data_IF_900175831424
#
_entry.id   IF_900175831424
#
_cell.length_a   1.000
_cell.length_b   1.000
_cell.length_c   1.000
_cell.angle_alpha   90.00
_cell.angle_beta   90.00
_cell.angle_gamma   90.00
#
_symmetry.space_group_name_H-M   'P 1'
#
loop_
_entity.id
_entity.type
_entity.pdbx_description
1 polymer ?
#
# COMPACT_ATOMS: atom_id res chain seq x y z
N UNK A 1 32.92 -10.68 3.94
CA UNK A 1 33.08 -9.77 5.68
C UNK A 1 31.37 -9.27 5.34
N UNK A 2 30.30 -10.07 6.26
CA UNK A 2 29.09 -9.86 6.12
C UNK A 2 29.20 -8.05 7.30
N UNK A 3 28.79 -6.91 6.49
CA UNK A 3 28.36 -5.62 7.44
C UNK A 3 26.76 -6.11 8.09
N UNK A 4 26.72 -6.76 9.62
CA UNK A 4 25.85 -6.63 10.05
C UNK A 4 25.18 -5.33 10.10
N UNK A 5 23.88 -5.25 10.05
CA UNK A 5 23.23 -3.40 10.19
C UNK A 5 23.92 -3.20 11.58
N UNK A 6 24.27 -1.42 11.60
CA UNK A 6 24.88 -0.92 12.25
C UNK A 6 23.08 -0.37 12.92
N UNK A 7 22.63 -0.34 14.25
CA UNK A 7 21.80 -0.03 14.70
C UNK A 7 21.45 1.23 14.86
N UNK A 8 21.66 2.29 13.93
CA UNK A 8 22.09 3.80 13.91
C UNK A 8 21.27 4.87 12.86
N UNK A 9 20.81 4.43 12.04
CA UNK A 9 19.48 5.33 11.45
C UNK A 9 18.42 4.79 11.19
N UNK A 10 17.50 4.44 11.93
CA UNK A 10 15.96 4.13 11.71
C UNK A 10 15.42 5.49 11.26
N UNK A 11 14.63 5.34 10.40
CA UNK A 11 13.40 6.65 10.31
C UNK A 11 12.36 6.18 11.77
N UNK A 12 12.90 7.69 12.48
CA UNK A 12 11.48 7.68 13.32
C UNK A 12 10.48 8.25 13.32
N UNK A 13 9.30 8.16 13.02
CA UNK A 13 7.94 8.58 12.64
C UNK A 13 7.68 9.21 13.69
N UNK A 14 7.30 10.94 13.32
CA UNK A 14 6.81 11.53 14.58
C UNK A 14 5.26 12.18 14.44
N UNK A 15 4.50 11.64 15.25
CA UNK A 15 3.11 11.63 15.57
C UNK A 15 2.27 12.66 15.57
N UNK A 16 3.19 13.86 15.55
CA UNK A 16 2.90 15.38 16.39
C UNK A 16 2.24 16.17 14.85
N UNK A 17 1.27 15.31 13.71
CA UNK A 17 1.01 16.20 12.81
C UNK A 17 -0.55 16.40 13.08
N UNK A 18 -1.08 17.70 13.56
CA UNK A 18 -2.43 17.68 13.53
C UNK A 18 -3.31 18.26 11.83
N UNK A 19 -4.63 18.13 12.11
CA UNK A 19 -4.69 18.28 10.85
C UNK A 19 -5.24 19.79 10.57
N UNK A 20 -4.54 20.33 9.58
CA UNK A 20 -4.87 21.67 8.91
C UNK A 20 -6.35 21.50 7.68
N UNK A 21 -6.87 22.45 8.34
CA UNK A 21 -8.22 22.95 7.91
C UNK A 21 -8.20 23.86 6.40
N UNK A 22 -8.41 23.93 5.52
CA UNK A 22 -9.08 24.99 4.57
C UNK A 22 -9.19 24.47 3.44
N UNK A 23 -10.66 24.47 2.70
CA UNK A 23 -11.20 24.06 1.81
C UNK A 23 -10.73 24.67 0.19
N UNK A 24 -10.68 23.99 -0.88
CA UNK A 24 -10.71 24.57 -2.11
C UNK A 24 -12.01 23.54 -2.32
N UNK A 25 -13.23 24.26 -3.26
CA UNK A 25 -14.40 23.13 -3.74
C UNK A 25 -13.66 23.04 -4.98
N UNK A 26 -13.34 21.55 -5.74
CA UNK A 26 -13.48 21.47 -7.03
C UNK A 26 -14.62 20.47 -6.93
N UNK A 27 -15.06 20.68 -7.92
CA UNK A 27 -16.93 20.05 -8.02
C UNK A 27 -15.73 18.32 -8.88
N UNK A 28 -15.64 17.27 -7.88
CA UNK A 28 -15.59 16.35 -8.36
C UNK A 28 -16.69 15.66 -8.39
N UNK A 29 -16.94 15.33 -9.64
CA UNK A 29 -18.04 14.47 -9.83
C UNK A 29 -17.91 12.84 -9.60
N UNK A 30 -18.19 12.12 -8.40
CA UNK A 30 -18.53 11.12 -7.74
C UNK A 30 -18.23 10.35 -8.49
N UNK A 31 -17.10 9.11 -8.35
CA UNK A 31 -17.42 7.96 -9.19
C UNK A 31 -18.42 7.47 -9.00
N UNK A 32 -19.40 6.25 -10.11
CA UNK A 32 -20.35 5.25 -9.73
C UNK A 32 -19.55 3.77 -9.52
N UNK A 33 -20.08 3.03 -8.74
CA UNK A 33 -19.73 1.77 -8.69
C UNK A 33 -19.53 1.19 -10.17
N UNK A 34 -19.78 1.64 -11.10
CA UNK A 34 -19.25 0.51 -12.46
C UNK A 34 -17.90 1.17 -12.85
N UNK A 35 -17.49 2.51 -12.77
CA UNK A 35 -15.99 3.12 -12.53
C UNK A 35 -15.47 2.95 -11.59
N UNK A 36 -15.50 2.80 -10.51
CA UNK A 36 -14.57 1.89 -9.53
C UNK A 36 -14.23 0.42 -9.83
N UNK A 37 -15.36 -0.28 -10.67
CA UNK A 37 -15.19 -1.49 -11.29
C UNK A 37 -14.04 -1.68 -12.19
N UNK A 38 -14.33 -0.43 -13.47
CA UNK A 38 -13.42 -0.46 -14.43
C UNK A 38 -12.32 0.00 -13.74
N UNK A 39 -11.69 0.68 -13.00
CA UNK A 39 -10.36 1.52 -11.96
C UNK A 39 -9.80 0.08 -11.71
N UNK A 40 -10.63 -0.88 -11.21
CA UNK A 40 -9.75 -1.99 -10.21
C UNK A 40 -9.38 -3.18 -11.43
N UNK A 41 -10.33 -3.14 -12.32
CA UNK A 41 -9.88 -3.94 -13.45
C UNK A 41 -8.92 -3.48 -14.42
N UNK A 42 -8.26 -2.31 -14.83
CA UNK A 42 -7.35 -1.28 -15.51
C UNK A 42 -6.22 -1.50 -14.64
N UNK A 43 -6.08 -1.40 -13.09
CA UNK A 43 -4.91 -1.27 -12.14
C UNK A 43 -4.71 -2.62 -12.06
N UNK A 44 -5.76 -3.75 -12.09
CA UNK A 44 -5.74 -5.20 -11.90
C UNK A 44 -4.67 -5.62 -12.90
N UNK A 45 -4.76 -5.04 -14.44
CA UNK A 45 -3.79 -5.29 -15.72
C UNK A 45 -2.78 -4.67 -15.43
N UNK A 46 -2.56 -3.21 -14.66
CA UNK A 46 -1.37 -3.25 -15.00
C UNK A 46 -0.04 -3.64 -14.00
N UNK A 47 -0.54 -4.18 -12.45
CA UNK A 47 0.15 -4.98 -11.71
C UNK A 47 0.17 -6.13 -12.44
N UNK A 48 -0.05 -6.80 -12.97
CA UNK A 48 0.09 -7.89 -14.00
C UNK A 48 0.86 -7.88 -15.23
N UNK A 49 1.06 -6.81 -16.06
CA UNK A 49 1.45 -6.46 -17.21
C UNK A 49 3.15 -5.82 -16.45
N UNK A 50 2.97 -5.29 -14.98
CA UNK A 50 4.14 -4.75 -14.66
C UNK A 50 5.11 -6.39 -13.54
N UNK A 51 4.48 -7.08 -13.78
CA UNK A 51 5.16 -8.42 -12.82
C UNK A 51 5.19 -8.24 -11.62
N UNK A 52 3.99 -7.59 -10.92
CA UNK A 52 3.81 -7.07 -9.60
C UNK A 52 3.14 -8.23 -8.92
N UNK A 53 1.98 -9.26 -9.66
CA UNK A 53 1.20 -10.35 -9.32
C UNK A 53 1.37 -11.26 -10.48
N UNK A 54 1.22 -12.43 -10.15
CA UNK A 54 0.97 -13.59 -10.90
C UNK A 54 0.07 -14.49 -10.85
N UNK A 55 -0.29 -15.52 -11.97
CA UNK A 55 -1.32 -16.28 -11.67
C UNK A 55 -2.29 -15.57 -10.96
N UNK A 56 -3.20 -15.93 -9.72
CA UNK A 56 -3.62 -15.08 -9.31
C UNK A 56 -4.19 -14.59 -7.81
N UNK A 57 -2.72 -14.26 -7.86
CA UNK A 57 -1.85 -13.56 -6.93
C UNK A 57 -2.48 -12.03 -6.50
N UNK A 58 -2.26 -11.78 -4.93
CA UNK A 58 -2.66 -10.48 -4.64
C UNK A 58 -4.38 -9.81 -5.30
N UNK A 59 -4.34 -9.09 -4.69
CA UNK A 59 -6.01 -8.15 -4.86
C UNK A 59 -5.80 -6.74 -4.30
N UNK A 60 -7.26 -6.32 -4.65
CA UNK A 60 -7.36 -4.88 -4.89
C UNK A 60 -8.74 -4.48 -3.96
N UNK A 61 -8.85 -3.32 -3.42
CA UNK A 61 -10.48 -3.41 -3.10
C UNK A 61 -10.57 -1.49 -2.81
N UNK A 62 -11.27 -0.68 -3.15
CA UNK A 62 -11.93 0.42 -2.93
C UNK A 62 -13.42 0.59 -1.98
N UNK A 63 -13.12 1.60 -1.01
CA UNK A 63 -13.89 1.95 -0.19
C UNK A 63 -15.10 2.63 -0.92
N UNK A 64 -16.20 2.30 -0.86
CA UNK A 64 -17.28 3.22 -1.92
C UNK A 64 -17.62 4.60 -0.76
N UNK A 65 -18.17 5.74 -1.03
CA UNK A 65 -18.95 6.46 -0.18
C UNK A 65 -19.83 6.40 0.81
N UNK A 66 -20.67 4.92 0.10
CA UNK A 66 -21.74 4.35 1.51
C UNK A 66 -21.49 3.82 2.39
N UNK A 67 -19.58 3.40 2.41
CA UNK A 67 -18.53 2.46 3.33
C UNK A 67 -18.93 1.32 3.05
N UNK A 68 -19.24 0.41 2.10
CA UNK A 68 -19.02 -0.59 1.52
C UNK A 68 -17.96 -0.83 0.60
N UNK A 69 -17.34 -2.03 0.70
CA UNK A 69 -16.01 -2.44 0.40
C UNK A 69 -16.47 -3.15 -1.46
N UNK A 70 -15.74 -2.44 -2.49
CA UNK A 70 -15.64 -3.05 -3.79
C UNK A 70 -13.95 -3.57 -3.72
N UNK A 71 -14.17 -4.90 -3.89
CA UNK A 71 -12.98 -5.93 -4.33
C UNK A 71 -12.72 -6.73 -4.98
N UNK A 72 -11.57 -7.44 -5.58
CA UNK A 72 -11.52 -8.19 -6.50
C UNK A 72 -11.86 -9.95 -5.51
N UNK A 73 -12.23 -10.48 -7.32
CA UNK A 73 -12.78 -12.37 -6.71
C UNK A 73 -11.24 -12.65 -5.77
N UNK A 74 -11.43 -13.83 -5.27
CA UNK A 74 -10.71 -14.94 -4.90
C UNK A 74 -9.92 -15.88 -5.85
N UNK A 75 -8.88 -16.30 -6.15
CA UNK A 75 -8.78 -17.20 -7.32
C UNK A 75 -8.57 -16.59 -8.73
N UNK A 76 -8.40 -15.57 -8.75
CA UNK A 76 -8.57 -14.83 -10.05
C UNK A 76 -7.76 -13.91 -10.45
N UNK A 77 -6.84 -14.09 -11.67
CA UNK A 77 -5.83 -13.28 -12.18
C UNK A 77 -6.27 -11.91 -12.24
N UNK A 78 -5.55 -10.94 -11.91
CA UNK A 78 -5.74 -9.62 -12.10
C UNK A 78 -5.43 -9.36 -13.47
N UNK A 79 -4.98 -9.91 -14.47
CA UNK A 79 -4.59 -9.57 -15.77
C UNK A 79 -6.05 -9.91 -17.01
N UNK A 80 -7.36 -10.94 -16.07
CA UNK A 80 -8.23 -11.44 -17.07
C UNK A 80 -9.51 -11.02 -16.21
N UNK A 81 -9.50 -10.41 -15.23
CA UNK A 81 -10.68 -9.84 -14.72
C UNK A 81 -11.71 -8.68 -15.60
N UNK A 82 -12.78 -8.78 -15.44
CA UNK A 82 -14.02 -7.98 -16.23
C UNK A 82 -14.58 -7.06 -14.90
N UNK A 83 -14.98 -5.92 -15.44
CA UNK A 83 -15.53 -5.31 -13.97
C UNK A 83 -17.17 -5.74 -13.30
N UNK A 84 -17.77 -6.57 -13.59
CA UNK A 84 -18.68 -7.28 -13.58
C UNK A 84 -18.27 -8.79 -12.35
N UNK A 85 -17.24 -9.01 -12.49
CA UNK A 85 -16.25 -9.87 -11.66
C UNK A 85 -16.36 -9.48 -9.99
N UNK A 86 -15.87 -8.22 -10.10
CA UNK A 86 -15.99 -7.63 -9.17
C UNK A 86 -16.83 -8.05 -7.82
N UNK A 87 -16.65 -8.02 -6.29
CA UNK A 87 -17.86 -8.76 -5.19
C UNK A 87 -17.91 -7.71 -4.30
N UNK A 88 -19.03 -6.73 -3.97
CA UNK A 88 -19.40 -6.24 -2.61
C UNK A 88 -19.31 -6.50 -1.72
N UNK A 89 -18.44 -6.32 -0.45
CA UNK A 89 -19.04 -6.69 0.56
C UNK A 89 -19.28 -5.22 1.87
N UNK A 90 -19.85 -5.65 2.73
CA UNK A 90 -19.83 -4.76 3.74
C UNK A 90 -18.54 -4.42 4.82
N UNK A 91 -18.52 -3.40 5.67
CA UNK A 91 -17.41 -3.43 6.59
C UNK A 91 -17.49 -4.50 7.20
N UNK A 92 -17.62 -6.09 7.60
CA UNK A 92 -17.84 -6.95 8.47
C UNK A 92 -17.15 -7.86 6.98
N UNK A 93 -17.27 -7.40 6.11
CA UNK A 93 -16.41 -8.78 5.12
C UNK A 93 -17.39 -9.78 4.84
N UNK A 94 -19.41 -9.34 4.97
CA UNK A 94 -19.93 -10.69 4.53
C UNK A 94 -20.26 -9.83 3.22
N UNK A 95 -20.51 -11.24 2.19
CA UNK A 95 -21.01 -10.72 0.54
C UNK A 95 -22.13 -10.07 0.61
N UNK A 96 -21.68 -9.07 -0.38
CA UNK A 96 -23.36 -7.94 -0.20
C UNK A 96 -23.83 -8.39 -1.97
N UNK A 97 -23.10 -8.21 -2.69
CA UNK A 97 -23.14 -8.88 -4.24
C UNK A 97 -21.75 -9.31 -4.58
N UNK A 98 -22.49 -9.90 -6.08
CA UNK A 98 -21.55 -10.54 -6.78
C UNK A 98 -21.77 -11.74 -7.21
N UNK A 99 -20.99 -12.13 -8.29
CA UNK A 99 -21.32 -14.06 -8.99
C UNK A 99 -20.17 -14.79 -8.01
N UNK A 100 -18.53 -13.69 -7.70
CA UNK A 100 -17.85 -14.65 -7.34
C UNK A 100 -17.14 -14.54 -5.92
N UNK A 101 -16.26 -15.37 -5.57
CA UNK A 101 -16.42 -15.76 -4.01
C UNK A 101 -15.15 -14.56 -3.63
N UNK A 102 -15.63 -13.91 -2.16
CA UNK A 102 -14.68 -12.66 -1.47
C UNK A 102 -13.39 -12.95 -0.78
N UNK A 103 -12.37 -12.27 -1.52
CA UNK A 103 -10.62 -12.30 -1.41
C UNK A 103 -11.03 -13.32 0.16
N UNK A 104 -10.10 -14.42 0.28
CA UNK A 104 -9.45 -14.68 1.57
C UNK A 104 -9.07 -13.54 2.52
N UNK A 105 -8.31 -12.58 2.10
CA UNK A 105 -7.13 -11.51 2.52
C UNK A 105 -8.17 -10.12 2.92
N UNK A 106 -9.85 -10.49 2.60
CA UNK A 106 -10.35 -9.35 2.74
C UNK A 106 -10.57 -8.60 4.30
N UNK A 107 -10.13 -9.56 5.11
CA UNK A 107 -9.71 -8.97 6.75
C UNK A 107 -9.01 -8.02 6.68
N UNK A 108 -7.49 -7.90 5.76
CA UNK A 108 -6.51 -6.99 5.84
C UNK A 108 -6.75 -6.09 5.30
N UNK A 109 -7.25 -5.59 4.47
CA UNK A 109 -8.11 -4.70 3.75
C UNK A 109 -9.35 -4.47 4.24
N UNK A 110 -10.12 -4.20 5.39
CA UNK A 110 -11.10 -4.07 6.22
C UNK A 110 -10.46 -3.39 7.70
N UNK A 111 -9.07 -4.11 8.24
CA UNK A 111 -8.30 -3.55 9.42
C UNK A 111 -7.71 -2.01 8.78
N UNK A 112 -7.03 -2.11 7.56
CA UNK A 112 -6.74 -0.75 6.95
C UNK A 112 -7.70 0.49 6.55
N UNK A 113 -8.85 -0.12 6.66
CA UNK A 113 -10.03 1.23 6.41
C UNK A 113 -10.47 1.28 7.01
N UNK A 114 -10.29 0.41 8.78
CA UNK A 114 -11.04 0.69 9.78
C UNK A 114 -9.98 2.02 10.68
N UNK A 115 -8.73 1.60 10.24
CA UNK A 115 -7.64 2.14 11.08
C UNK A 115 -6.97 3.36 10.32
N UNK A 116 -7.35 3.75 9.05
CA UNK A 116 -7.09 4.97 8.15
C UNK A 116 -8.23 5.52 7.58
N UNK A 117 -9.16 6.34 8.15
CA UNK A 117 -10.48 6.69 7.81
C UNK A 117 -10.41 7.53 6.25
N UNK A 118 -9.23 8.26 5.64
CA UNK A 118 -8.34 9.01 4.99
C UNK A 118 -7.92 8.30 3.77
N UNK A 119 -7.84 6.65 3.87
CA UNK A 119 -7.54 5.78 3.02
C UNK A 119 -8.93 5.07 2.31
N UNK A 120 -9.00 5.12 0.61
CA UNK A 120 -9.91 4.51 -0.01
C UNK A 120 -9.90 3.32 -0.50
N UNK A 121 -8.25 3.06 -0.71
CA UNK A 121 -8.11 1.95 -1.76
C UNK A 121 -7.57 1.35 -0.95
N UNK A 122 -7.15 -0.34 -1.30
CA UNK A 122 -5.75 -0.87 -1.09
C UNK A 122 -5.41 -1.58 -2.20
N UNK A 123 -3.93 -2.03 -1.92
CA UNK A 123 -3.59 -3.00 -2.98
C UNK A 123 -2.77 -3.66 -2.64
N UNK A 124 -2.74 -5.16 -2.35
CA UNK A 124 -1.85 -6.71 -2.27
C UNK A 124 -1.31 -6.48 -3.38
N UNK A 125 0.06 -7.04 -3.27
CA UNK A 125 0.74 -7.78 -4.44
C UNK A 125 1.92 -8.64 -4.12
N UNK A 126 3.02 -9.50 -4.74
CA UNK A 126 3.47 -9.97 -4.24
C UNK A 126 5.02 -9.78 -5.67
N UNK A 127 5.10 -8.57 -5.48
CA UNK A 127 6.02 -8.39 -6.31
C UNK A 127 7.67 -8.11 -5.81
N UNK A 128 8.83 -8.86 -6.85
CA UNK A 128 9.53 -10.11 -6.77
C UNK A 128 10.22 -9.46 -6.10
N UNK A 129 11.17 -8.46 -6.13
CA UNK A 129 12.31 -7.97 -5.46
C UNK A 129 11.97 -7.48 -4.08
N UNK A 130 10.01 -6.86 -3.77
CA UNK A 130 10.36 -6.41 -2.53
C UNK A 130 9.68 -7.45 -1.48
N UNK A 131 9.04 -8.83 -2.21
CA UNK A 131 8.97 -9.78 -1.61
C UNK A 131 10.32 -10.63 -1.28
N UNK A 132 11.33 -10.80 -1.97
CA UNK A 132 12.60 -11.06 -1.76
C UNK A 132 13.21 -10.59 -0.47
N UNK A 133 12.66 -9.20 -0.38
CA UNK A 133 13.51 -9.05 0.86
C UNK A 133 12.37 -8.92 2.44
N UNK A 134 11.40 -8.99 2.12
CA UNK A 134 10.54 -9.45 2.84
C UNK A 134 10.47 -10.91 3.29
N UNK A 135 10.68 -12.01 2.50
CA UNK A 135 11.30 -13.18 2.64
C UNK A 135 12.42 -13.30 3.31
N UNK A 136 13.70 -12.40 3.47
CA UNK A 136 14.86 -12.52 3.95
C UNK A 136 14.80 -11.47 5.19
N UNK A 137 13.49 -11.38 5.76
CA UNK A 137 13.70 -10.64 6.73
C UNK A 137 14.01 -9.19 7.18
N UNK A 138 14.16 -8.62 5.74
CA UNK A 138 14.47 -7.10 5.61
C UNK A 138 13.82 -6.03 5.12
N UNK A 139 13.27 -5.38 6.41
CA UNK A 139 12.57 -4.05 6.34
C UNK A 139 13.59 -3.05 5.19
N UNK A 140 12.68 -2.22 4.13
CA UNK A 140 12.99 -1.03 3.34
C UNK A 140 12.89 0.25 3.70
N UNK A 141 14.07 0.62 5.27
CA UNK A 141 13.72 1.89 6.31
C UNK A 141 15.20 2.35 5.90
N UNK A 142 16.38 1.62 4.86
CA UNK A 142 17.28 2.91 4.44
C UNK A 142 17.19 4.23 3.90
N UNK A 143 18.13 5.01 4.51
CA UNK A 143 17.12 6.13 3.85
C UNK A 143 18.18 6.12 2.40
N UNK A 144 18.04 5.11 1.36
CA UNK A 144 18.87 5.63 -0.29
C UNK A 144 18.42 6.37 -0.81
N UNK A 145 17.19 6.74 -0.93
CA UNK A 145 16.97 7.35 -2.58
C UNK A 145 15.92 8.38 -1.37
N UNK A 146 15.91 9.44 -1.96
CA UNK A 146 14.86 11.08 -1.64
C UNK A 146 13.13 10.87 -1.96
N UNK A 147 13.16 9.84 -3.24
CA UNK A 147 12.32 9.77 -3.77
C UNK A 147 11.03 9.11 -2.67
N UNK A 148 11.94 7.93 -2.05
CA UNK A 148 11.10 7.03 -0.94
C UNK A 148 11.09 7.58 0.06
N UNK A 149 11.68 8.65 1.00
CA UNK A 149 11.52 9.45 2.16
C UNK A 149 10.09 10.18 1.38
N UNK A 150 10.06 10.84 0.77
CA UNK A 150 9.29 12.28 -0.07
C UNK A 150 8.03 11.27 -0.05
N UNK A 151 7.62 9.96 -0.74
CA UNK A 151 6.31 9.30 -1.21
C UNK A 151 5.81 8.54 0.15
N UNK A 152 6.87 7.43 0.93
CA UNK A 152 6.46 6.52 1.61
C UNK A 152 7.25 6.66 2.52
N UNK A 153 8.27 7.96 2.97
CA UNK A 153 8.78 7.46 4.19
C UNK A 153 9.62 6.47 4.34
N UNK A 154 9.01 5.36 5.19
CA UNK A 154 9.72 3.98 5.21
C UNK A 154 8.96 2.99 4.96
N UNK A 155 9.57 1.89 4.89
CA UNK A 155 8.26 0.35 4.47
C UNK A 155 9.15 -0.95 5.21
N UNK A 156 8.25 -0.84 6.71
CA UNK A 156 8.55 -1.99 7.78
C UNK A 156 8.19 -3.16 7.35
N UNK A 157 9.14 -3.83 7.75
CA UNK A 157 8.26 -5.66 8.00
C UNK A 157 7.26 -5.94 8.97
N UNK A 158 6.00 -6.27 8.91
CA UNK A 158 5.44 -6.55 9.72
C UNK A 158 6.08 -8.62 10.15
N UNK A 159 5.72 -8.80 10.80
CA UNK A 159 6.05 -10.24 11.41
C UNK A 159 5.34 -11.76 10.57
N UNK A 160 5.38 -12.36 10.23
CA UNK A 160 5.17 -13.82 9.63
C UNK A 160 3.89 -14.15 10.08
N UNK A 161 2.86 -14.09 9.77
CA UNK A 161 1.32 -14.78 10.27
C UNK A 161 0.77 -15.63 8.55
N UNK A 162 0.12 -16.68 8.71
CA UNK A 162 -0.46 -17.42 7.96
C UNK A 162 -1.63 -16.15 6.84
N UNK A 163 -1.43 -16.27 5.48
CA UNK A 163 -2.29 -15.19 4.65
C UNK A 163 -3.80 -16.08 5.14
N UNK A 164 -4.44 -14.82 4.65
CA UNK A 164 -5.86 -15.01 5.07
C UNK A 164 -6.53 -15.35 6.29
N UNK A 165 -5.18 -15.12 7.60
CA UNK A 165 -6.36 -15.35 9.06
C UNK A 165 -6.22 -14.10 10.22
N UNK A 166 -6.90 -13.83 10.68
CA UNK A 166 -7.11 -12.54 11.90
C UNK A 166 -5.62 -12.67 12.16
N UNK A 167 -4.86 -13.14 12.49
CA UNK A 167 -3.61 -13.09 13.27
C UNK A 167 -2.32 -12.12 12.17
N UNK A 168 -3.12 -11.78 10.90
CA UNK A 168 -2.00 -11.66 10.31
C UNK A 168 -2.58 -9.79 9.68
N UNK A 169 -3.83 -9.92 10.22
CA UNK A 169 -4.51 -8.58 10.75
C UNK A 169 -3.73 -7.44 11.79
N UNK A 170 -3.95 -8.63 12.57
CA UNK A 170 -3.29 -8.26 13.99
C UNK A 170 -1.59 -7.94 14.00
N UNK A 171 -0.93 -8.33 12.94
CA UNK A 171 0.27 -8.16 13.07
C UNK A 171 0.76 -6.88 12.52
N UNK A 172 -0.07 -6.42 10.99
CA UNK A 172 -0.46 -5.32 10.75
C UNK A 172 -0.78 -3.90 11.08
N UNK A 173 -1.42 -4.34 12.12
CA UNK A 173 -2.29 -3.25 12.72
C UNK A 173 -1.40 -2.25 13.25
N UNK A 174 -0.55 -2.27 13.84
CA UNK A 174 0.24 -1.24 14.97
C UNK A 174 1.38 -0.99 13.91
N UNK A 175 1.26 -0.44 12.75
CA UNK A 175 2.00 -0.22 11.58
C UNK A 175 1.07 0.62 10.76
N UNK A 176 -0.23 0.27 10.27
CA UNK A 176 -0.92 1.01 9.20
C UNK A 176 -1.17 2.38 9.71
N UNK A 177 -1.57 2.61 10.86
CA UNK A 177 -1.64 4.56 11.34
C UNK A 177 -0.59 5.04 10.58
N UNK A 178 0.80 4.70 10.60
CA UNK A 178 1.93 5.51 10.31
C UNK A 178 3.46 5.27 9.13
N UNK A 179 2.14 4.72 8.33
CA UNK A 179 2.74 4.58 6.82
C UNK A 179 2.32 3.92 6.09
N UNK A 180 2.10 4.05 4.87
CA UNK A 180 1.42 3.57 3.62
C UNK A 180 1.86 2.43 2.64
N UNK A 181 2.30 2.23 3.26
CA UNK A 181 2.93 0.53 2.53
C UNK A 181 4.03 -0.08 3.32
N UNK A 182 3.19 -2.12 3.78
CA UNK A 182 4.33 -2.61 4.71
C UNK A 182 4.43 -4.17 3.79
N UNK A 183 5.82 -3.84 4.10
CA UNK A 183 6.19 -5.61 3.62
C UNK A 183 5.65 -6.67 4.62
N UNK A 184 5.19 -7.32 4.27
CA UNK A 184 4.91 -8.93 5.13
C UNK A 184 5.66 -10.06 5.03
N UNK A 185 6.54 -10.55 6.15
CA UNK A 185 7.08 -11.79 5.91
C UNK A 185 6.66 -12.78 5.13
N UNK A 186 7.86 -13.36 4.49
CA UNK A 186 7.80 -14.13 3.61
C UNK A 186 5.95 -14.10 2.80
N UNK A 187 5.49 -13.64 2.41
CA UNK A 187 4.49 -13.14 1.95
C UNK A 187 4.62 -12.39 0.58
N UNK A 188 4.46 -11.10 0.91
CA UNK A 188 4.39 -9.80 -0.37
C UNK A 188 4.12 -8.62 0.31
N UNK A 189 3.45 -7.80 -0.31
CA UNK A 189 3.25 -6.18 0.16
C UNK A 189 1.88 -5.74 -0.02
N UNK A 190 1.94 -5.26 1.27
CA UNK A 190 0.37 -4.18 0.92
C UNK A 190 0.66 -2.96 1.19
N UNK A 191 -0.36 -2.15 0.20
CA UNK A 191 -0.01 -0.55 0.01
C UNK A 191 -1.39 -0.26 -0.19
N UNK A 192 -1.55 1.04 0.27
CA UNK A 192 -2.51 1.99 0.77
C UNK A 192 -3.04 3.29 0.40
N UNK A 193 -4.38 3.93 -0.15
CA UNK A 193 -3.88 5.45 -0.54
C UNK A 193 -5.17 6.21 -0.16
N UNK A 194 -5.52 6.91 -0.83
CA UNK A 194 -6.57 7.98 -0.98
C UNK A 194 -7.60 7.85 -2.16
N UNK A 195 -7.05 7.14 -3.14
CA UNK A 195 -7.48 6.54 -4.16
C UNK A 195 -6.71 5.01 -4.94
N UNK A 196 -7.30 4.14 -5.72
CA UNK A 196 -6.55 3.44 -6.01
C UNK A 196 -5.77 3.57 -7.14
N UNK A 197 -5.42 4.74 -7.47
CA UNK A 197 -4.21 5.04 -8.47
C UNK A 197 -3.14 5.39 -7.47
N UNK A 198 -3.39 6.30 -6.12
CA UNK A 198 -2.43 6.84 -5.57
C UNK A 198 -1.68 5.26 -4.73
N UNK A 199 -2.57 4.31 -4.43
CA UNK A 199 -2.37 2.94 -3.95
C UNK A 199 -1.57 2.31 -4.76
N UNK A 200 -1.83 1.97 -5.73
CA UNK A 200 -1.18 1.11 -7.20
C UNK A 200 0.45 2.30 -7.36
N UNK A 201 0.77 3.35 -7.19
CA UNK A 201 1.81 4.26 -7.38
C UNK A 201 2.75 3.74 -6.23
N UNK A 202 2.07 4.16 -5.08
CA UNK A 202 2.68 2.74 -3.98
C UNK A 202 3.70 1.66 -3.74
N UNK A 203 2.94 1.16 -5.01
CA UNK A 203 3.32 -0.33 -5.02
C UNK A 203 4.28 -0.18 -5.76
N UNK A 204 4.10 0.48 -7.08
CA UNK A 204 5.04 0.27 -8.02
C UNK A 204 6.47 1.30 -7.27
N UNK A 205 6.18 2.26 -6.15
CA UNK A 205 7.30 2.57 -5.35
C UNK A 205 8.36 1.80 -4.67
N UNK A 206 7.34 1.01 -4.44
CA UNK A 206 7.88 -0.16 -3.35
C UNK A 206 9.17 -1.11 -4.10
N UNK A 207 8.55 -1.61 -5.33
CA UNK A 207 9.21 -2.32 -6.04
C UNK A 207 10.58 -1.85 -6.44
N UNK A 208 10.41 -0.80 -6.91
CA UNK A 208 11.44 0.51 -7.33
C UNK A 208 12.45 0.72 -6.38
N UNK A 209 12.11 1.07 -5.87
CA UNK A 209 13.06 1.45 -4.21
C UNK A 209 13.99 -0.21 -3.55
N UNK A 210 12.54 -1.45 -3.38
CA UNK A 210 13.58 -2.57 -4.05
C UNK A 210 14.79 -3.02 -5.05
N UNK A 211 14.69 -2.91 -6.06
CA UNK A 211 15.19 -2.96 -7.32
C UNK A 211 16.84 -2.44 -6.32
N UNK A 212 16.67 -1.19 -6.54
CA UNK A 212 17.90 -0.54 -5.89
C UNK A 212 18.36 -0.40 -4.91
N UNK A 213 17.66 -0.69 -3.77
CA UNK A 213 18.49 -1.58 -2.25
C UNK A 213 19.07 -2.78 -2.87
N UNK A 214 18.70 -3.92 -3.59
CA UNK A 214 19.03 -5.09 -3.85
C UNK A 214 20.32 -5.08 -4.82
N UNK A 215 20.01 -4.08 -5.62
CA UNK A 215 21.72 -3.50 -6.31
C UNK A 215 22.88 -2.68 -5.49
N UNK A 216 22.28 -2.30 -4.73
CA UNK A 216 23.52 -1.56 -3.48
C UNK A 216 23.85 -2.25 -2.60
N UNK A 217 22.87 -3.48 -2.22
CA UNK A 217 23.72 -4.84 -1.62
C UNK A 217 24.39 -5.52 -2.26
N UNK A 218 24.02 -5.82 -3.77
CA UNK A 218 24.98 -6.65 -4.86
C UNK A 218 26.33 -5.98 -4.69
N UNK A 219 26.04 -4.63 -4.48
CA UNK A 219 27.49 -3.66 -4.55
C UNK A 219 28.37 -3.79 -3.19
N UNK A 220 27.95 -4.63 -2.27
CA UNK A 220 28.12 -4.22 -1.15
C UNK A 220 28.51 -2.76 -0.88
N UNK A 221 27.92 -1.79 -1.15
CA UNK A 221 28.30 -0.98 -0.53
C UNK A 221 26.96 -0.09 -0.70
N UNK A 222 26.61 0.31 0.27
CA UNK A 222 25.35 1.73 0.54
C UNK A 222 26.09 2.84 1.33
N UNK A 223 25.56 3.68 0.62
CA UNK A 223 25.42 4.98 1.18
C UNK A 223 24.31 6.15 1.38
N UNK A 224 23.76 5.64 2.65
CA UNK A 224 22.75 6.55 3.24
C UNK A 224 22.85 7.40 2.94
N UNK A 225 21.81 8.32 2.34
CA UNK A 225 21.77 10.15 2.80
C UNK A 225 22.11 10.92 4.09
N UNK A 226 22.30 11.68 4.25
CA UNK A 226 23.02 12.17 5.68
C UNK A 226 22.10 12.49 6.25
N UNK A 227 21.42 12.22 8.03
CA UNK A 227 20.74 12.71 8.41
C UNK A 227 19.82 14.24 8.54
N UNK A 228 20.91 15.46 8.21
CA UNK A 228 20.24 16.58 7.85
C UNK A 228 19.77 16.99 6.87
N UNK A 229 19.90 15.69 5.92
CA UNK A 229 18.98 16.00 4.66
C UNK A 229 17.52 15.25 4.76
N UNK A 230 17.94 14.13 5.15
CA UNK A 230 16.77 13.52 5.76
C UNK A 230 15.64 13.84 6.55
N UNK A 231 16.15 15.04 7.15
CA UNK A 231 15.01 16.31 8.03
C UNK A 231 14.21 17.12 7.13
N UNK A 232 14.80 17.43 5.91
CA UNK A 232 14.51 18.47 4.77
C UNK A 232 13.48 17.50 4.24
N UNK A 233 14.12 16.25 3.77
CA UNK A 233 12.89 15.33 2.81
C UNK A 233 11.53 15.00 4.05
N UNK A 234 11.82 14.79 5.07
CA UNK A 234 10.29 15.02 5.86
C UNK A 234 9.67 15.85 5.67
N UNK A 235 10.05 17.37 6.26
CA UNK A 235 9.65 17.91 5.88
C UNK A 235 8.43 18.39 4.30
N UNK A 236 9.53 17.81 3.32
CA UNK A 236 8.51 17.59 1.87
C UNK A 236 7.86 16.95 2.17
N UNK A 237 8.09 15.46 2.32
CA UNK A 237 7.12 14.98 2.81
C UNK A 237 5.41 14.93 3.22
N UNK A 238 5.53 16.33 4.43
CA UNK A 238 4.31 16.47 5.10
C UNK A 238 3.63 16.96 4.34
N UNK A 239 4.15 18.13 2.94
CA UNK A 239 4.16 18.71 2.29
C UNK A 239 3.00 18.42 1.25
N UNK A 240 4.07 17.33 0.75
CA UNK A 240 3.33 16.29 -0.31
C UNK A 240 2.10 15.55 -0.03
N UNK A 241 2.21 14.80 1.31
CA UNK A 241 0.94 14.49 1.93
C UNK A 241 -0.42 15.01 1.93
N UNK A 242 -0.01 16.55 2.62
CA UNK A 242 -1.33 17.32 2.40
C UNK A 242 -1.62 17.86 1.43
N UNK A 243 -0.81 17.65 -0.02
CA UNK A 243 -1.07 17.73 -0.94
C UNK A 243 -2.09 16.66 -1.64
N UNK A 244 -1.61 15.31 -1.18
CA UNK A 244 -2.42 14.10 -1.58
C UNK A 244 -3.59 13.94 -0.99
N UNK A 245 -3.94 14.21 0.11
CA UNK A 245 -4.90 14.60 1.08
C UNK A 245 -5.69 15.61 0.70
N UNK A 246 -5.39 16.29 0.43
CA UNK A 246 -6.54 17.55 -0.38
C UNK A 246 -7.19 17.39 -1.67
N UNK A 247 -6.37 16.62 -2.63
CA UNK A 247 -6.89 16.50 -4.06
C UNK A 247 -7.80 15.22 -3.93
N UNK A 248 -8.03 14.84 -2.64
CA UNK A 248 -8.84 13.08 -2.65
C UNK A 248 -10.29 13.68 -3.07
N UNK A 249 -11.17 12.50 -3.63
CA UNK A 249 -12.73 13.07 -3.52
C UNK A 249 -13.59 12.82 -2.07
N UNK A 250 -13.68 13.97 -2.02
CA UNK A 250 -14.97 14.19 -0.81
C UNK A 250 -13.72 14.04 0.39
N UNK A 251 -13.88 15.51 1.47
CA UNK A 251 -14.25 15.68 3.00
C UNK A 251 -14.95 16.72 2.87
N UNK A 252 -16.67 16.53 3.24
CA UNK A 252 -17.32 17.62 3.96
C UNK A 252 -18.39 16.48 5.03
#
# INVERSE_FOLDING_TARGET
>A
MYCPFSPGLRLRYDSNIGPAARGFQTNHCMKTERQHREEIVRFGKLLHQAGLVAATDGNLSVRLENGTILSTPTLMSKGLMEPEDMVLVDQQGRKLSGSRGVSSEIAMHLLIYGKRRDINAVVHAHPPTATGFAAAGMALDCALCAELIVTLGSVPLASYETPGTPELAAALAPLVPDHEAILMANHGVVTYGVDLQNAYMNMETVEHFAKIALVTHMLGKQQPIAEHHVDKLREIRTKYLAHNHAVAPGKD
#
